data_IF_941264076587
#
_entry.id   IF_941264076587
#
_cell.length_a   1.000
_cell.length_b   1.000
_cell.length_c   1.000
_cell.angle_alpha   90.00
_cell.angle_beta   90.00
_cell.angle_gamma   90.00
#
_symmetry.space_group_name_H-M   'P 1'
#
loop_
_entity.id
_entity.type
_entity.pdbx_description
1 polymer ?
#
# COMPACT_ATOMS: atom_id res chain seq x y z
N UNK A 1 -20.26 -5.59 4.80
CA UNK A 1 -18.94 -5.10 3.47
C UNK A 1 -17.93 -4.44 4.15
N UNK A 2 -17.05 -5.34 4.60
CA UNK A 2 -15.16 -4.75 5.50
C UNK A 2 -14.66 -4.18 3.94
N UNK A 3 -14.96 -2.88 4.02
CA UNK A 3 -14.07 -2.36 3.06
C UNK A 3 -12.56 -2.46 4.01
N UNK A 4 -11.53 -3.06 3.41
CA UNK A 4 -10.46 -3.37 4.35
C UNK A 4 -9.45 -1.71 4.72
N UNK A 5 -9.19 -2.02 6.37
CA UNK A 5 -8.03 -0.57 6.44
C UNK A 5 -7.21 -0.09 5.59
N UNK A 6 -6.69 -0.70 5.06
CA UNK A 6 -5.98 -0.33 3.85
C UNK A 6 -5.96 0.84 3.24
N UNK A 7 -7.70 1.24 2.99
CA UNK A 7 -7.80 2.45 2.21
C UNK A 7 -7.58 3.71 3.44
N UNK A 8 -7.38 3.24 4.95
CA UNK A 8 -7.03 4.54 5.85
C UNK A 8 -5.87 5.17 5.61
N UNK A 9 -5.19 3.87 5.08
CA UNK A 9 -3.45 4.26 5.24
C UNK A 9 -3.01 4.47 3.73
N UNK A 10 -3.80 4.19 2.48
CA UNK A 10 -3.32 4.59 1.27
C UNK A 10 -4.48 5.05 0.95
N UNK A 11 -4.82 6.59 1.11
CA UNK A 11 -5.86 7.81 0.65
C UNK A 11 -5.45 7.43 -1.33
N UNK A 12 -4.69 7.34 -1.73
CA UNK A 12 -4.37 7.60 -3.31
C UNK A 12 -4.89 6.00 -4.13
N UNK A 13 -5.36 6.83 -4.84
CA UNK A 13 -6.00 5.69 -5.66
C UNK A 13 -4.85 4.77 -6.63
N UNK A 14 -3.60 5.17 -7.17
CA UNK A 14 -2.31 5.09 -7.46
C UNK A 14 -1.66 3.75 -6.28
N UNK A 15 -1.93 4.62 -5.26
CA UNK A 15 -1.14 3.49 -3.94
C UNK A 15 -1.93 2.16 -4.17
N UNK A 16 -3.40 2.55 -4.17
CA UNK A 16 -4.02 1.15 -3.84
C UNK A 16 -3.69 -0.04 -4.84
N UNK A 17 -3.85 0.75 -6.51
CA UNK A 17 -3.51 -0.02 -7.45
C UNK A 17 -2.41 -0.97 -7.45
N UNK A 18 -1.30 0.13 -6.88
CA UNK A 18 0.27 -0.45 -6.91
C UNK A 18 0.65 -1.54 -5.73
N UNK A 19 -0.25 -1.66 -5.01
CA UNK A 19 -0.15 -2.43 -3.66
C UNK A 19 -0.79 -3.80 -3.96
N UNK A 20 -1.83 -3.47 -4.90
CA UNK A 20 -2.93 -4.84 -5.47
C UNK A 20 -1.91 -5.69 -6.60
N UNK A 21 -1.10 -4.62 -7.08
CA UNK A 21 -0.37 -5.26 -8.32
C UNK A 21 1.47 -5.99 -7.62
N UNK A 22 1.53 -5.43 -6.22
CA UNK A 22 2.61 -6.01 -5.22
C UNK A 22 2.53 -7.15 -4.81
N UNK A 23 0.79 -7.13 -4.19
CA UNK A 23 0.48 -8.22 -3.55
C UNK A 23 -0.22 -9.61 -4.31
N UNK A 24 -0.66 -9.74 -5.63
CA UNK A 24 -0.60 -10.15 -6.55
C UNK A 24 0.66 -11.07 -6.54
N UNK A 25 2.07 -10.72 -6.55
CA UNK A 25 3.06 -11.18 -6.77
C UNK A 25 3.50 -12.25 -5.68
N UNK A 26 3.83 -13.56 -5.35
CA UNK A 26 4.32 -14.66 -4.86
C UNK A 26 5.67 -14.76 -4.74
N UNK A 27 6.43 -14.08 -3.69
CA UNK A 27 7.84 -14.04 -3.42
C UNK A 27 8.28 -13.65 -2.19
N UNK A 28 9.10 -14.40 -1.04
CA UNK A 28 9.51 -13.59 0.20
C UNK A 28 10.43 -12.32 -0.35
N UNK A 29 10.76 -12.32 -1.58
CA UNK A 29 11.29 -11.24 -2.32
C UNK A 29 10.30 -9.76 -2.60
N UNK A 30 9.11 -10.19 -2.93
CA UNK A 30 8.49 -9.47 -3.32
C UNK A 30 7.36 -9.11 -2.23
N UNK A 31 7.36 -9.68 -1.43
CA UNK A 31 6.77 -9.71 0.03
C UNK A 31 7.44 -8.54 0.64
N UNK A 32 8.57 -8.48 0.51
CA UNK A 32 9.13 -7.28 1.70
C UNK A 32 9.74 -6.32 0.94
N UNK A 33 9.55 -6.02 -0.46
CA UNK A 33 9.38 -5.31 -1.64
C UNK A 33 8.06 -4.26 -1.16
N UNK A 34 6.91 -5.16 -0.97
CA UNK A 34 5.52 -4.89 -0.41
C UNK A 34 5.80 -4.24 0.67
N UNK A 35 6.20 -4.65 1.69
CA UNK A 35 6.28 -4.03 3.01
C UNK A 35 6.86 -3.20 2.81
N UNK A 36 7.95 -2.72 2.31
CA UNK A 36 8.77 -1.42 2.22
C UNK A 36 8.04 -0.50 1.47
N UNK A 37 7.39 -0.20 0.21
CA UNK A 37 6.11 0.19 -0.41
C UNK A 37 5.40 1.12 0.29
N UNK A 38 4.84 0.09 1.39
CA UNK A 38 3.70 0.56 2.55
C UNK A 38 4.23 1.24 2.98
N UNK A 39 5.38 0.79 3.85
CA UNK A 39 6.02 1.53 5.17
C UNK A 39 6.12 2.97 4.14
N UNK A 40 6.70 3.41 3.04
CA UNK A 40 7.50 4.31 2.15
C UNK A 40 6.14 5.59 2.44
N UNK A 41 4.91 4.34 1.37
CA UNK A 41 3.84 4.98 0.76
C UNK A 41 2.70 5.71 2.51
N UNK A 42 2.89 4.68 3.45
CA UNK A 42 1.69 5.39 4.69
C UNK A 42 2.53 6.72 4.87
N UNK A 43 3.85 6.76 5.46
CA UNK A 43 5.08 7.62 5.72
C UNK A 43 4.82 9.17 4.86
N UNK A 44 4.57 8.86 3.32
CA UNK A 44 4.21 9.95 2.35
C UNK A 44 2.71 10.40 2.62
N UNK A 45 2.21 9.65 2.41
CA UNK A 45 0.54 9.39 2.65
C UNK A 45 0.18 10.37 4.03
N UNK A 46 0.67 10.12 4.76
CA UNK A 46 0.81 10.92 6.08
C UNK A 46 0.54 12.45 6.02
N UNK A 47 1.85 12.61 5.22
CA UNK A 47 2.03 14.00 4.68
C UNK A 47 1.57 14.63 3.96
N UNK A 48 0.67 14.37 2.79
CA UNK A 48 -0.54 14.36 2.22
C UNK A 48 -1.75 14.85 3.02
N UNK A 49 -1.95 15.48 4.11
CA UNK A 49 -3.27 15.94 4.46
C UNK A 49 -3.87 16.14 3.53
N UNK A 50 -5.21 15.60 3.91
CA UNK A 50 -6.04 15.71 2.54
C UNK A 50 -6.50 16.92 2.28
#
# INVERSE_FOLDING_TARGET
MFKPKIHSFIKTPCGQAKFLELSAKKGLLAKSRLMWFILIATIRDWNLKT
#
